data_IF_844778467375
#
_entry.id   IF_844778467375
#
_cell.length_a   1.000
_cell.length_b   1.000
_cell.length_c   1.000
_cell.angle_alpha   90.00
_cell.angle_beta   90.00
_cell.angle_gamma   90.00
#
_symmetry.space_group_name_H-M   'P 1'
#
loop_
_entity.id
_entity.type
_entity.pdbx_description
1 polymer ?
#
# COMPACT_ATOMS: atom_id res chain seq x y z
N UNK A 1 21.65 11.92 5.43
CA UNK A 1 20.33 11.41 5.01
C UNK A 1 20.23 10.09 4.90
N UNK A 2 20.82 8.92 4.83
CA UNK A 2 20.77 7.41 5.15
C UNK A 2 20.46 7.26 6.82
N UNK A 3 20.78 8.29 7.55
CA UNK A 3 20.69 8.10 9.19
C UNK A 3 18.82 8.18 9.18
N UNK A 4 18.57 9.24 8.02
CA UNK A 4 17.22 9.95 8.18
C UNK A 4 16.39 8.52 7.44
N UNK A 5 16.61 8.29 6.68
CA UNK A 5 16.18 6.75 5.63
C UNK A 5 16.03 5.75 6.78
N UNK A 6 17.05 5.98 7.44
CA UNK A 6 16.90 4.32 8.20
C UNK A 6 15.66 4.69 9.65
N UNK A 7 15.63 5.72 10.22
CA UNK A 7 15.18 6.65 11.58
C UNK A 7 13.37 6.15 10.56
N UNK A 8 12.94 6.70 9.42
CA UNK A 8 11.54 6.47 8.42
C UNK A 8 11.60 5.17 8.17
N UNK A 9 12.22 4.69 7.84
CA UNK A 9 12.16 2.87 7.95
C UNK A 9 11.40 2.02 9.18
N UNK A 10 12.20 2.44 9.69
CA UNK A 10 11.58 2.23 11.60
C UNK A 10 10.79 2.46 11.82
N UNK A 11 10.01 3.80 12.22
CA UNK A 11 8.99 4.72 12.62
C UNK A 11 7.99 3.58 11.15
N UNK A 12 7.99 3.77 10.11
CA UNK A 12 6.98 3.15 9.03
C UNK A 12 6.89 1.66 9.41
N UNK A 13 7.96 0.63 9.88
CA UNK A 13 7.83 -0.65 10.05
C UNK A 13 6.57 -0.64 11.52
N UNK A 14 6.76 0.46 12.20
CA UNK A 14 5.85 0.02 13.59
C UNK A 14 4.54 0.67 13.38
N UNK A 15 4.61 2.07 12.39
CA UNK A 15 3.72 2.73 11.99
C UNK A 15 2.20 2.00 10.88
N UNK A 16 2.60 1.25 10.24
CA UNK A 16 1.60 0.30 9.77
C UNK A 16 1.32 -1.16 10.47
N UNK A 17 1.44 -1.96 11.10
CA UNK A 17 1.29 -2.66 12.14
C UNK A 17 0.34 -2.34 13.32
N UNK A 18 0.84 -0.88 13.65
CA UNK A 18 -0.01 -0.13 14.52
C UNK A 18 -1.41 0.44 13.86
N UNK A 19 -1.22 1.17 12.87
CA UNK A 19 -2.84 1.05 12.39
C UNK A 19 -3.36 -0.21 12.17
N UNK A 20 -3.04 -1.26 11.31
CA UNK A 20 -3.60 -2.11 11.27
C UNK A 20 -4.00 -2.64 12.45
N UNK A 21 -3.53 -2.85 13.96
CA UNK A 21 -4.28 -3.36 15.07
C UNK A 21 -4.99 -2.20 15.90
N UNK A 22 -5.27 -1.10 15.17
CA UNK A 22 -6.00 0.04 15.99
C UNK A 22 -7.33 0.30 15.35
N UNK A 23 -7.48 -0.05 13.97
CA UNK A 23 -8.66 0.14 13.33
C UNK A 23 -9.69 -0.59 13.43
N UNK A 24 -9.16 -2.20 13.53
CA UNK A 24 -10.44 -2.99 13.82
C UNK A 24 -11.04 -3.08 15.52
N UNK A 25 -10.45 -2.18 16.43
CA UNK A 25 -10.49 -1.85 17.81
C UNK A 25 -11.24 -0.33 17.74
N UNK A 26 -11.41 -0.09 16.53
CA UNK A 26 -12.18 1.99 16.85
C UNK A 26 -13.45 1.60 15.60
N UNK A 27 -13.30 0.58 14.94
CA UNK A 27 -14.30 0.36 13.64
C UNK A 27 -15.22 -1.00 13.51
N UNK A 28 -16.58 -0.72 13.52
CA UNK A 28 -17.19 -2.43 13.42
C UNK A 28 -16.70 -3.36 12.28
N UNK A 29 -16.83 -4.34 12.22
CA UNK A 29 -16.24 -5.44 11.04
C UNK A 29 -16.96 -5.11 9.89
N UNK A 30 -18.11 -4.81 9.85
CA UNK A 30 -18.68 -4.60 8.65
C UNK A 30 -18.40 -3.42 7.76
N UNK A 31 -17.57 -2.57 8.69
CA UNK A 31 -17.33 -1.21 8.04
C UNK A 31 -15.87 -1.30 7.52
N UNK A 32 -15.10 -2.37 7.96
CA UNK A 32 -13.59 -2.40 8.01
C UNK A 32 -12.96 -2.40 6.31
N UNK A 33 -14.20 -3.13 5.56
CA UNK A 33 -13.57 -2.95 4.09
C UNK A 33 -13.81 -2.06 3.65
N UNK A 34 -14.80 -0.86 4.12
CA UNK A 34 -14.84 0.60 3.53
C UNK A 34 -13.66 1.65 4.22
N UNK A 35 -13.25 1.12 5.56
CA UNK A 35 -12.22 2.01 6.09
C UNK A 35 -10.83 1.24 5.37
N UNK A 36 -10.61 0.27 5.02
CA UNK A 36 -9.51 -0.32 4.08
C UNK A 36 -9.20 0.23 2.58
N UNK A 37 -11.05 0.50 1.53
CA UNK A 37 -10.82 0.86 0.83
C UNK A 37 -10.49 2.93 0.78
N UNK A 38 -10.73 3.87 1.79
CA UNK A 38 -10.35 4.94 2.24
C UNK A 38 -8.72 4.82 2.18
N UNK A 39 -8.21 3.99 3.20
CA UNK A 39 -6.72 3.94 3.81
C UNK A 39 -5.95 3.84 2.12
N UNK A 40 -6.51 3.28 1.30
CA UNK A 40 -5.90 2.86 -0.37
C UNK A 40 -6.35 3.97 -1.14
N UNK A 41 -7.11 4.81 -0.62
CA UNK A 41 -7.19 5.65 -2.00
C UNK A 41 -6.38 7.31 -1.27
N UNK A 42 -6.44 7.06 0.05
CA UNK A 42 -5.05 8.40 0.63
C UNK A 42 -4.20 7.75 1.00
N UNK A 43 -3.44 6.64 0.10
CA UNK A 43 -2.24 6.04 -0.02
C UNK A 43 -1.70 6.45 -1.28
N UNK A 44 -2.80 5.96 -2.21
CA UNK A 44 -2.78 6.51 -3.83
C UNK A 44 -2.75 7.50 -3.97
N UNK A 45 -3.49 8.50 -3.01
CA UNK A 45 -3.37 9.93 -3.55
C UNK A 45 -2.13 10.90 -3.52
N UNK A 46 -1.63 10.06 -1.32
CA UNK A 46 -0.45 10.37 -1.15
C UNK A 46 1.22 10.02 -2.50
N UNK A 47 1.26 8.86 -2.99
CA UNK A 47 1.65 8.39 -4.35
C UNK A 47 1.77 9.50 -5.16
N UNK A 48 0.87 10.27 -5.55
CA UNK A 48 0.82 10.85 -6.85
C UNK A 48 0.65 12.52 -6.25
N UNK A 49 0.43 12.71 -5.47
CA UNK A 49 0.25 14.31 -5.18
C UNK A 49 1.35 14.64 -3.81
N UNK A 50 2.43 13.70 -3.29
CA UNK A 50 3.66 13.90 -2.28
C UNK A 50 4.69 13.81 -3.85
N UNK A 51 4.66 13.45 -4.44
CA UNK A 51 6.17 13.74 -5.46
C UNK A 51 5.78 14.95 -6.33
N UNK A 52 4.46 15.18 -6.67
CA UNK A 52 4.33 16.59 -7.39
C UNK A 52 4.61 17.48 -6.67
N UNK A 53 4.20 17.86 -5.67
CA UNK A 53 4.10 18.91 -4.58
C UNK A 53 5.91 19.08 -3.95
N UNK A 54 6.55 17.44 -4.28
CA UNK A 54 7.87 17.99 -3.32
C UNK A 54 8.47 18.40 -4.72
N UNK A 55 8.26 17.86 -5.98
CA UNK A 55 8.90 18.56 -7.36
C UNK A 55 9.02 19.88 -7.37
N UNK A 56 7.64 20.57 -7.41
CA UNK A 56 7.48 21.49 -7.28
C UNK A 56 7.81 22.87 -6.30
N UNK A 57 7.72 22.58 -4.80
CA UNK A 57 8.20 22.89 -3.70
C UNK A 57 9.74 22.96 -4.18
N UNK A 58 10.90 21.65 -4.06
CA UNK A 58 12.53 21.46 -4.54
C UNK A 58 12.54 23.14 -5.53
N UNK A 59 11.14 22.87 -6.83
CA UNK A 59 12.42 23.95 -7.90
C UNK A 59 12.11 25.64 -7.19
N UNK A 60 11.42 25.30 -6.39
CA UNK A 60 11.14 27.11 -6.11
C UNK A 60 11.54 27.54 -3.93
N UNK A 61 11.95 26.45 -3.16
CA UNK A 61 12.67 26.52 -2.02
C UNK A 61 13.96 25.53 -1.81
N UNK A 62 14.82 26.48 -1.24
CA UNK A 62 16.14 26.10 -0.70
C UNK A 62 15.75 24.62 -0.26
N UNK A 63 16.91 23.37 0.05
CA UNK A 63 17.08 22.12 0.32
C UNK A 63 16.65 22.27 2.08
N UNK A 64 17.44 23.59 2.47
CA UNK A 64 17.51 23.35 3.65
C UNK A 64 16.05 24.07 4.47
N UNK A 65 15.43 24.79 3.60
CA UNK A 65 13.74 24.86 4.32
C UNK A 65 12.66 23.98 4.10
N UNK A 66 13.32 22.83 2.43
CA UNK A 66 11.99 21.77 2.59
C UNK A 66 12.55 20.74 3.62
N UNK A 67 13.74 20.43 4.50
CA UNK A 67 13.97 19.32 5.30
C UNK A 67 13.19 20.77 6.66
N UNK A 68 13.49 21.33 6.91
CA UNK A 68 12.25 22.20 8.12
C UNK A 68 10.96 21.86 7.82
N UNK A 69 10.32 22.43 6.78
CA UNK A 69 9.15 21.58 6.19
C UNK A 69 8.72 20.24 6.60
N UNK A 70 9.27 19.50 6.56
CA UNK A 70 9.33 18.37 6.96
C UNK A 70 8.98 17.88 8.69
N UNK A 71 10.30 18.03 9.05
CA UNK A 71 10.05 18.52 10.28
C UNK A 71 9.15 18.87 10.78
N UNK A 72 8.64 19.99 10.36
CA UNK A 72 6.74 20.84 10.57
C UNK A 72 6.07 20.08 10.78
N UNK A 73 6.09 19.24 9.81
CA UNK A 73 4.64 17.84 8.97
C UNK A 73 5.01 16.78 9.90
N UNK A 74 6.34 16.51 10.52
CA UNK A 74 5.90 15.61 11.39
C UNK A 74 5.88 15.95 12.97
N UNK A 75 5.94 17.03 13.29
CA UNK A 75 5.68 17.80 14.73
C UNK A 75 3.85 17.91 14.90
N UNK A 76 3.37 18.46 13.74
CA UNK A 76 2.52 18.36 13.48
C UNK A 76 1.52 17.02 13.48
N UNK A 77 1.44 15.89 12.86
CA UNK A 77 1.19 14.84 13.11
C UNK A 77 1.50 14.04 13.93
N UNK A 78 2.60 14.15 14.92
CA UNK A 78 2.51 13.77 16.37
C UNK A 78 1.61 14.22 17.24
N UNK A 79 1.71 16.07 17.13
CA UNK A 79 0.75 16.47 17.95
C UNK A 79 -0.71 16.15 17.61
N UNK A 80 -0.96 15.63 16.27
CA UNK A 80 -2.43 15.22 16.36
C UNK A 80 -2.82 13.98 16.80
N UNK A 81 -1.87 12.90 16.97
CA UNK A 81 -1.57 11.76 17.21
C UNK A 81 -1.77 11.29 18.94
N UNK A 82 -1.28 12.61 19.53
CA UNK A 82 -1.88 12.91 20.97
C UNK A 82 -3.20 13.02 21.82
N UNK A 83 -3.80 13.72 20.50
CA UNK A 83 -5.35 13.39 21.03
C UNK A 83 -6.30 12.81 20.54
N UNK A 84 -5.69 11.76 19.60
CA UNK A 84 -6.54 10.34 19.04
C UNK A 84 -6.75 9.54 20.69
N UNK A 85 -7.71 9.63 21.16
CA UNK A 85 -8.31 8.33 21.72
C UNK A 85 -7.86 7.09 21.43
N UNK A 86 -7.48 6.23 21.85
CA UNK A 86 -7.25 4.81 21.64
C UNK A 86 -8.24 4.21 22.60
N UNK A 87 -9.48 3.48 22.25
CA UNK A 87 -10.20 2.79 22.92
C UNK A 87 -9.03 1.53 23.78
N UNK A 88 -8.80 1.47 25.10
CA UNK A 88 -8.17 0.77 25.21
C UNK A 88 -8.90 -0.66 25.87
N UNK A 89 -8.74 -1.65 24.77
CA UNK A 89 -9.70 -2.91 24.52
C UNK A 89 -7.94 -3.96 25.73
N UNK A 90 -8.34 -4.67 26.65
CA UNK A 90 -8.01 -5.43 27.43
C UNK A 90 -6.17 -5.87 27.37
N UNK A 91 -5.67 -5.15 28.71
CA UNK A 91 -4.01 -5.95 28.42
C UNK A 91 -3.93 -7.17 27.95
N UNK A 92 -3.53 -7.40 26.35
CA UNK A 92 -2.97 -8.47 26.34
C UNK A 92 -1.50 -8.50 26.93
N UNK A 93 -1.29 -9.87 27.48
CA UNK A 93 -0.06 -9.81 28.24
C UNK A 93 1.19 -9.86 27.17
N UNK A 94 1.71 -9.01 26.50
CA UNK A 94 2.37 -9.18 25.52
C UNK A 94 3.88 -9.41 25.10
N UNK A 95 4.55 -9.69 26.51
CA UNK A 95 6.06 -9.95 26.25
C UNK A 95 5.93 -11.76 25.99
N UNK A 96 5.45 -12.66 26.90
CA UNK A 96 5.84 -14.04 26.81
C UNK A 96 5.46 -14.68 25.68
N UNK A 97 4.14 -14.60 25.30
CA UNK A 97 3.28 -14.92 24.03
C UNK A 97 3.09 -14.29 22.72
N UNK A 98 3.94 -13.65 22.35
CA UNK A 98 4.07 -13.22 20.88
C UNK A 98 4.76 -14.43 19.71
N UNK A 99 5.74 -15.11 20.18
CA UNK A 99 5.53 -16.23 19.09
C UNK A 99 4.72 -17.21 19.45
N UNK A 100 3.42 -17.61 20.56
CA UNK A 100 2.92 -18.34 20.95
C UNK A 100 1.25 -17.93 19.97
N UNK A 101 1.11 -16.38 20.30
CA UNK A 101 -0.17 -16.42 19.48
C UNK A 101 0.43 -16.20 17.79
N UNK A 102 1.72 -15.77 17.91
CA UNK A 102 2.15 -16.00 16.46
C UNK A 102 1.69 -17.58 15.57
N UNK A 103 2.66 -18.01 15.98
CA UNK A 103 1.90 -19.47 15.88
C UNK A 103 0.94 -19.88 16.18
N UNK A 104 -0.09 -19.57 17.00
CA UNK A 104 -1.80 -19.94 17.01
C UNK A 104 -2.18 -19.22 15.88
N UNK A 105 -2.12 -17.67 15.76
CA UNK A 105 -2.41 -17.59 14.28
C UNK A 105 -2.21 -17.83 13.35
N UNK A 106 -1.24 -18.24 13.35
CA UNK A 106 -0.48 -19.61 11.66
C UNK A 106 -1.68 -20.50 11.45
N UNK A 107 -1.40 -21.39 12.54
CA UNK A 107 -2.48 -22.30 12.77
C UNK A 107 -3.93 -21.90 12.91
N UNK A 108 -4.47 -21.13 13.13
CA UNK A 108 -5.99 -21.12 12.87
C UNK A 108 -6.22 -20.36 11.90
N UNK A 109 -4.98 -19.86 10.76
CA UNK A 109 -5.30 -19.25 9.38
C UNK A 109 -5.55 -20.74 8.43
N UNK A 110 -4.53 -21.74 8.70
CA UNK A 110 -4.39 -22.72 8.00
C UNK A 110 -5.28 -23.61 8.41
N UNK A 111 -6.19 -23.57 9.31
CA UNK A 111 -7.30 -24.58 9.67
C UNK A 111 -8.64 -23.77 8.71
N UNK A 112 -8.64 -23.02 8.93
CA UNK A 112 -9.59 -22.17 7.70
C UNK A 112 -9.27 -22.30 6.12
N UNK A 113 -9.53 -23.14 5.80
CA UNK A 113 -8.93 -23.41 4.00
C UNK A 113 -9.25 -22.32 3.22
N UNK A 114 -10.52 -21.74 3.96
CA UNK A 114 -10.98 -20.86 2.61
C UNK A 114 -10.12 -19.32 2.88
N UNK A 115 -9.66 -19.05 4.22
CA UNK A 115 -9.04 -18.36 4.48
C UNK A 115 -7.27 -18.24 4.28
N UNK A 116 -6.36 -19.24 4.33
CA UNK A 116 -5.57 -19.76 4.07
C UNK A 116 -5.20 -19.70 2.18
N UNK A 117 -6.36 -20.19 1.35
CA UNK A 117 -5.95 -19.84 -0.03
C UNK A 117 -5.70 -18.46 -0.44
N UNK A 118 -6.52 -17.67 0.07
CA UNK A 118 -6.94 -16.34 -0.22
C UNK A 118 -5.37 -15.44 0.19
N UNK A 119 -4.60 -15.77 1.28
CA UNK A 119 -3.64 -15.74 2.26
C UNK A 119 -2.54 -16.12 1.20
N UNK A 120 -2.65 -17.75 1.04
CA UNK A 120 -1.45 -18.11 0.11
C UNK A 120 -1.58 -17.41 -1.40
N UNK A 121 -2.50 -17.27 -2.19
CA UNK A 121 -2.76 -16.54 -3.35
C UNK A 121 -2.23 -14.88 -3.32
N UNK A 122 -2.89 -14.49 -2.50
CA UNK A 122 -1.97 -13.27 -2.49
C UNK A 122 -0.68 -12.73 -2.10
N UNK A 123 0.20 -13.50 -1.53
CA UNK A 123 1.35 -14.05 -0.71
C UNK A 123 2.03 -14.19 -2.06
N UNK A 124 1.62 -15.01 -2.87
CA UNK A 124 2.30 -15.40 -3.91
C UNK A 124 2.55 -14.42 -5.31
N UNK A 125 1.18 -13.74 -5.71
CA UNK A 125 1.03 -12.75 -6.04
C UNK A 125 1.87 -11.43 -5.97
N UNK A 126 2.01 -11.27 -4.86
CA UNK A 126 2.72 -9.43 -3.80
C UNK A 126 4.16 -9.86 -4.24
N UNK A 127 4.69 -11.40 -4.13
CA UNK A 127 5.98 -11.66 -4.41
C UNK A 127 6.58 -11.92 -5.94
N UNK A 128 5.78 -12.33 -6.47
CA UNK A 128 5.66 -12.37 -8.09
C UNK A 128 5.81 -10.60 -8.56
N UNK A 129 4.41 -10.05 -8.09
CA UNK A 129 4.72 -8.70 -8.25
C UNK A 129 4.93 -7.44 -8.11
N UNK A 130 6.01 -7.59 -6.95
CA UNK A 130 7.04 -6.39 -6.61
C UNK A 130 7.69 -6.27 -7.23
N UNK A 131 8.69 -7.52 -7.70
CA UNK A 131 10.06 -7.72 -8.54
C UNK A 131 9.50 -7.00 -10.03
N UNK A 132 8.24 -7.20 -10.62
CA UNK A 132 7.75 -6.71 -11.58
C UNK A 132 7.62 -5.44 -11.56
N UNK A 133 6.85 -4.59 -10.54
CA UNK A 133 6.78 -3.56 -10.15
C UNK A 133 8.18 -1.92 -10.22
N UNK A 134 9.01 -3.12 -9.90
CA UNK A 134 10.75 -2.21 -9.63
C UNK A 134 11.11 -1.89 -10.75
N UNK A 135 10.40 -2.79 -11.87
CA UNK A 135 11.29 -3.37 -13.13
C UNK A 135 10.53 -2.87 -14.27
N UNK A 136 9.23 -2.16 -13.89
CA UNK A 136 8.60 -1.32 -14.66
C UNK A 136 9.44 -0.10 -15.43
N UNK A 137 9.40 1.07 -14.59
CA UNK A 137 10.77 1.98 -15.27
C UNK A 137 11.66 1.89 -16.08
N UNK A 138 12.45 0.39 -15.67
CA UNK A 138 13.48 -0.03 -16.85
C UNK A 138 12.78 -0.64 -18.20
N UNK A 139 12.15 -1.09 -17.51
CA UNK A 139 11.10 -1.83 -18.99
C UNK A 139 10.92 -0.65 -20.16
N UNK A 140 10.24 0.10 -19.90
CA UNK A 140 9.70 1.47 -20.24
C UNK A 140 10.85 2.44 -20.62
N UNK A 141 12.18 2.50 -19.84
CA UNK A 141 13.23 3.29 -20.06
C UNK A 141 13.97 2.76 -21.18
N UNK A 142 14.38 1.18 -20.88
CA UNK A 142 15.36 0.60 -21.41
C UNK A 142 15.08 -0.45 -22.76
N UNK A 143 13.92 -1.18 -22.31
CA UNK A 143 13.55 -1.99 -23.34
C UNK A 143 12.71 -1.88 -24.27
N UNK A 144 11.44 -0.79 -23.95
CA UNK A 144 10.93 -0.25 -25.28
C UNK A 144 11.45 1.03 -25.77
N UNK A 145 12.65 1.91 -25.28
CA UNK A 145 12.72 3.28 -25.29
C UNK A 145 12.12 4.06 -25.30
N UNK A 146 11.39 3.50 -24.24
CA UNK A 146 10.23 5.04 -24.25
C UNK A 146 10.32 6.13 -23.55
N UNK A 147 9.88 7.19 -24.05
CA UNK A 147 10.38 8.76 -23.13
C UNK A 147 10.21 8.60 -21.32
N UNK A 148 10.88 9.74 -20.84
CA UNK A 148 10.42 9.92 -19.56
C UNK A 148 8.85 10.33 -19.31
N UNK A 149 8.41 11.06 -20.28
CA UNK A 149 7.01 11.80 -20.17
C UNK A 149 5.79 10.01 -20.19
N UNK A 150 6.30 8.85 -21.52
CA UNK A 150 5.88 7.48 -21.39
C UNK A 150 6.10 7.06 -19.94
N UNK A 151 7.47 6.70 -19.35
CA UNK A 151 6.95 6.07 -17.81
C UNK A 151 6.12 6.79 -16.98
N UNK A 152 5.97 8.44 -16.87
CA UNK A 152 5.31 9.26 -15.72
C UNK A 152 3.79 9.10 -16.01
N UNK A 153 3.61 8.86 -17.74
CA UNK A 153 1.84 8.62 -17.69
C UNK A 153 1.33 6.94 -17.60
N UNK A 154 2.54 5.93 -17.92
CA UNK A 154 1.39 4.98 -17.00
C UNK A 154 2.02 4.49 -15.86
N UNK A 155 2.64 5.45 -14.75
CA UNK A 155 2.23 5.65 -13.44
C UNK A 155 1.81 6.57 -13.01
N UNK A 156 0.96 7.50 -13.63
CA UNK A 156 -0.25 8.44 -13.73
C UNK A 156 -1.66 7.29 -13.50
N UNK A 157 -1.46 6.34 -14.65
CA UNK A 157 -2.41 5.77 -15.03
C UNK A 157 -2.59 4.59 -13.81
N UNK A 158 -1.38 3.66 -13.45
CA UNK A 158 -1.38 2.99 -12.39
C UNK A 158 -1.88 3.19 -10.86
N UNK A 159 -1.37 4.48 -10.77
CA UNK A 159 -1.74 5.54 -9.49
C UNK A 159 -3.74 5.65 -9.52
N UNK A 160 -4.31 5.96 -10.62
CA UNK A 160 -5.25 6.26 -11.30
C UNK A 160 -5.88 5.16 -10.80
N UNK A 161 -5.66 4.48 -11.22
CA UNK A 161 -6.20 2.80 -11.10
C UNK A 161 -6.37 1.99 -9.90
N UNK A 162 -5.31 2.12 -9.39
CA UNK A 162 -5.35 2.15 -7.39
C UNK A 162 -6.55 3.30 -6.92
N UNK A 163 -6.45 4.09 -6.87
CA UNK A 163 -7.99 5.36 -6.54
C UNK A 163 -8.85 4.84 -6.79
N UNK A 164 -8.85 4.35 -8.24
CA UNK A 164 -10.27 3.88 -8.62
C UNK A 164 -10.96 2.90 -7.83
N UNK A 165 -9.94 2.05 -8.01
CA UNK A 165 -9.82 0.37 -7.24
C UNK A 165 -10.01 0.73 -5.81
N UNK A 166 -9.75 1.29 -4.90
CA UNK A 166 -9.68 1.92 -3.63
C UNK A 166 -11.00 2.42 -3.37
N UNK A 167 -11.81 3.37 -4.40
CA UNK A 167 -13.01 4.13 -4.23
C UNK A 167 -14.06 3.01 -4.44
N UNK A 168 -13.83 1.78 -5.26
CA UNK A 168 -14.62 0.86 -5.38
C UNK A 168 -15.15 0.10 -4.31
N UNK A 169 -13.80 0.11 -4.27
CA UNK A 169 -13.93 -1.02 -2.62
C UNK A 169 -14.78 -0.36 -1.69
N UNK A 170 -13.85 0.92 -1.27
CA UNK A 170 -14.36 1.86 -0.13
C UNK A 170 -15.72 1.94 -0.33
N UNK A 171 -16.61 2.12 -1.96
CA UNK A 171 -17.98 2.40 -1.98
C UNK A 171 -19.50 1.20 -2.08
N UNK A 172 -18.03 0.28 -2.82
CA UNK A 172 -18.98 -0.79 -2.44
C UNK A 172 -18.95 -2.40 -2.14
N UNK A 173 -18.24 -2.17 -1.84
CA UNK A 173 -16.93 -3.36 -0.78
C UNK A 173 -17.64 -3.97 0.66
N UNK A 174 -18.51 -4.04 0.72
CA UNK A 174 -19.00 -4.60 1.54
C UNK A 174 -19.92 -5.66 1.51
N UNK A 175 -19.28 -6.68 0.54
CA UNK A 175 -19.87 -8.06 -0.09
C UNK A 175 -19.27 -9.15 0.60
N UNK A 176 -20.44 -9.93 0.77
CA UNK A 176 -20.63 -10.92 1.48
C UNK A 176 -19.42 -12.15 1.34
N UNK A 177 -19.42 -12.17 -0.05
CA UNK A 177 -18.61 -13.12 -0.46
C UNK A 177 -16.96 -12.68 -1.07
N UNK A 178 -16.11 -12.30 -0.09
CA UNK A 178 -14.77 -11.65 -0.80
C UNK A 178 -13.83 -12.74 -1.90
N UNK A 179 -14.55 -13.68 -1.89
CA UNK A 179 -13.07 -14.24 -2.74
C UNK A 179 -13.34 -14.26 -4.00
N UNK A 180 -14.93 -14.30 -4.77
CA UNK A 180 -15.40 -13.43 -6.08
C UNK A 180 -14.57 -12.41 -6.65
N UNK A 181 -14.79 -11.04 -5.91
CA UNK A 181 -13.49 -9.99 -6.24
C UNK A 181 -12.04 -10.69 -6.42
N UNK A 182 -11.62 -11.36 -5.50
CA UNK A 182 -9.96 -11.48 -5.20
C UNK A 182 -10.06 -11.92 -6.90
N UNK A 183 -10.91 -13.29 -7.01
CA UNK A 183 -10.39 -13.96 -8.22
C UNK A 183 -10.51 -12.93 -9.89
N UNK A 184 -11.59 -12.24 -9.81
CA UNK A 184 -11.62 -11.20 -10.84
C UNK A 184 -10.69 -10.71 -10.70
N UNK A 185 -10.08 -9.58 -9.55
CA UNK A 185 -8.98 -8.90 -10.27
C UNK A 185 -7.63 -9.73 -10.38
N UNK A 186 -7.64 -10.67 -9.76
CA UNK A 186 -6.57 -11.61 -10.32
C UNK A 186 -6.44 -11.94 -12.08
N UNK A 187 -7.56 -12.26 -12.20
CA UNK A 187 -7.96 -12.09 -14.16
C UNK A 187 -7.69 -11.01 -14.65
N UNK A 188 -7.82 -9.85 -14.09
CA UNK A 188 -7.80 -8.31 -14.28
C UNK A 188 -6.17 -7.73 -14.66
N UNK A 189 -5.66 -8.18 -13.73
CA UNK A 189 -4.06 -7.92 -13.49
C UNK A 189 -3.30 -9.15 -14.65
N UNK A 190 -3.60 -9.95 -14.86
CA UNK A 190 -3.17 -11.51 -14.69
C UNK A 190 -2.87 -11.66 -16.44
N UNK A 191 -4.20 -11.66 -16.87
CA UNK A 191 -4.71 -11.26 -18.48
C UNK A 191 -3.75 -10.04 -19.33
N UNK A 192 -3.49 -9.04 -19.13
CA UNK A 192 -3.09 -7.53 -19.85
C UNK A 192 -1.22 -7.95 -18.91
N UNK A 193 -1.06 -8.57 -17.91
CA UNK A 193 0.80 -8.82 -18.17
C UNK A 193 0.63 -9.59 -18.19
N UNK A 194 0.24 -11.16 -18.69
CA UNK A 194 0.55 -12.29 -19.23
C UNK A 194 0.77 -11.88 -21.24
N UNK A 195 -0.32 -10.93 -21.64
CA UNK A 195 -0.16 -10.41 -22.96
C UNK A 195 0.71 -9.32 -23.32
N UNK A 196 1.55 -8.98 -22.13
CA UNK A 196 2.33 -7.71 -22.02
C UNK A 196 3.44 -8.15 -22.15
N UNK A 197 4.04 -10.00 -21.63
CA UNK A 197 4.75 -10.26 -21.86
C UNK A 197 5.43 -11.11 -23.18
N UNK A 198 3.97 -11.27 -23.89
CA UNK A 198 4.13 -12.10 -25.51
C UNK A 198 4.12 -10.80 -26.32
N UNK A 199 4.59 -8.90 -26.06
CA UNK A 199 4.83 -8.17 -26.78
C UNK A 199 5.94 -8.08 -27.11
N UNK A 200 6.65 -8.06 -28.41
CA UNK A 200 7.69 -7.23 -28.79
C UNK A 200 8.55 -6.10 -28.25
N UNK A 201 9.19 -6.08 -27.97
CA UNK A 201 10.44 -4.93 -27.62
C UNK A 201 10.65 -3.87 -28.74
N UNK A 202 9.36 -3.44 -28.99
CA UNK A 202 9.73 -1.84 -29.88
C UNK A 202 7.94 -1.41 -29.39
N UNK A 203 8.06 0.02 -29.68
CA UNK A 203 7.43 1.54 -29.17
C UNK A 203 6.00 1.11 -29.11
N UNK A 204 5.64 -0.11 -30.25
CA UNK A 204 4.49 -0.17 -30.65
C UNK A 204 3.32 -1.16 -29.90
N UNK A 205 4.46 -2.03 -28.92
CA UNK A 205 3.89 -3.26 -28.57
C UNK A 205 3.50 -4.60 -29.73
#
# INVERSE_FOLDING_TARGET
IFVSLLMRSIAQTFQMPTIQSVMPTMVPDEELTKINGQLGMVQSANMMIAPALGAFLFAIIPLQFLILLDVLGAILGISILIWVQIPNNEKIDAALHMLHNTKLGLLDLMKNRGLWYITITGAVFTLLYMPAASMYPLMTMKYFQGTVGQAGFIEALYSGGMLVGGAIIGIWGNWRDRMKPVIIAFFLIGIPTGLSGLLPGNQSG
#
